data_IF_569534293904
#
_entry.id   IF_569534293904
#
_cell.length_a   1.000
_cell.length_b   1.000
_cell.length_c   1.000
_cell.angle_alpha   90.00
_cell.angle_beta   90.00
_cell.angle_gamma   90.00
#
_symmetry.space_group_name_H-M   'P 1'
#
loop_
_entity.id
_entity.type
_entity.pdbx_description
1 polymer ?
#
# COMPACT_ATOMS: atom_id res chain seq x y z
N UNK A 1 -22.58 -12.44 4.28
CA UNK A 1 -22.51 -10.22 4.31
C UNK A 1 -21.33 -10.01 3.41
N UNK A 2 -20.95 -10.17 2.79
CA UNK A 2 -19.47 -9.61 2.08
C UNK A 2 -19.61 -8.26 1.52
N UNK A 3 -19.29 -7.62 2.81
CA UNK A 3 -19.17 -6.36 2.99
C UNK A 3 -18.59 -5.35 1.29
N UNK A 4 -19.42 -4.93 0.06
CA UNK A 4 -18.86 -4.55 -0.78
C UNK A 4 -18.04 -2.99 -0.15
N UNK A 5 -16.64 -3.65 -0.01
CA UNK A 5 -15.93 -2.17 0.47
C UNK A 5 -15.90 -1.39 -1.10
N UNK A 6 -16.84 0.03 -0.45
CA UNK A 6 -16.59 0.69 -1.52
C UNK A 6 -15.16 1.04 -1.28
N UNK A 7 -14.50 1.74 -3.01
CA UNK A 7 -13.16 2.47 -3.31
C UNK A 7 -12.77 3.22 -2.27
N UNK A 8 -14.04 4.12 -1.81
CA UNK A 8 -13.50 4.99 -0.34
C UNK A 8 -12.72 4.70 0.67
N UNK A 9 -12.86 3.18 0.91
CA UNK A 9 -12.67 2.88 2.27
C UNK A 9 -11.42 2.26 2.36
N UNK A 10 -10.61 1.79 0.93
CA UNK A 10 -9.55 1.20 0.33
C UNK A 10 -8.57 2.28 0.10
N UNK A 11 -7.33 2.17 0.05
CA UNK A 11 -6.17 3.05 -0.09
C UNK A 11 -5.24 2.79 -1.51
N UNK A 12 -6.52 2.90 -2.52
CA UNK A 12 -6.09 2.35 -3.89
C UNK A 12 -5.68 4.00 -4.29
N UNK A 13 -4.92 3.87 -5.17
CA UNK A 13 -4.26 5.54 -5.77
C UNK A 13 -2.73 5.23 -6.00
N UNK A 14 -2.27 5.99 -6.46
CA UNK A 14 -1.15 6.78 -6.34
C UNK A 14 -0.79 7.96 -5.49
N UNK A 15 0.44 7.63 -5.12
CA UNK A 15 0.94 8.33 -3.69
C UNK A 15 2.62 8.88 -4.23
N UNK A 16 3.07 10.15 -4.02
CA UNK A 16 3.97 10.99 -3.81
C UNK A 16 4.86 10.75 -2.76
N UNK A 17 5.84 9.54 -2.89
CA UNK A 17 7.10 9.37 -2.09
C UNK A 17 8.12 10.17 -1.64
N UNK A 18 8.77 11.30 -2.36
CA UNK A 18 9.77 12.32 -2.21
C UNK A 18 9.63 12.29 -0.74
N UNK A 19 11.26 12.77 -0.53
CA UNK A 19 12.23 12.50 -1.01
C UNK A 19 12.76 10.83 -0.99
N UNK A 20 12.49 9.83 -0.41
CA UNK A 20 12.81 8.64 -0.57
C UNK A 20 12.42 7.66 -2.05
N UNK A 21 11.73 8.25 -2.55
CA UNK A 21 11.30 7.79 -4.24
C UNK A 21 10.40 8.68 -5.15
N UNK A 22 10.19 7.68 -6.03
CA UNK A 22 9.06 8.58 -7.00
C UNK A 22 7.74 8.38 -6.48
N UNK A 23 6.80 7.46 -7.16
CA UNK A 23 6.06 7.08 -6.95
C UNK A 23 4.92 5.68 -6.08
N UNK A 24 4.48 5.44 -5.30
CA UNK A 24 3.71 4.29 -5.14
C UNK A 24 2.54 4.35 -5.77
N UNK A 25 1.80 3.24 -6.57
CA UNK A 25 1.15 2.86 -7.07
C UNK A 25 0.05 1.54 -6.21
N UNK A 26 -0.61 1.94 -5.53
CA UNK A 26 -1.24 0.82 -4.54
C UNK A 26 -3.42 0.28 -5.19
N UNK A 27 -2.73 -0.97 -5.38
CA UNK A 27 -4.22 -1.70 -6.32
C UNK A 27 -4.86 -2.74 -5.67
N UNK A 28 -6.04 -2.94 -5.94
CA UNK A 28 -6.34 -4.64 -6.17
C UNK A 28 -5.78 -5.57 -6.58
N UNK A 29 -5.45 -6.88 -6.10
CA UNK A 29 -4.67 -8.03 -6.87
C UNK A 29 -4.50 -9.21 -5.89
N UNK A 30 -5.37 -9.83 -5.99
CA UNK A 30 -5.53 -11.15 -6.04
C UNK A 30 -6.26 -11.31 -4.22
N UNK A 31 -7.15 -10.62 -4.35
CA UNK A 31 -8.19 -10.14 -3.29
C UNK A 31 -7.89 -9.81 -2.39
N UNK A 32 -6.49 -8.76 -1.88
CA UNK A 32 -5.84 -7.78 -1.44
C UNK A 32 -5.04 -6.77 -2.10
N UNK A 33 -4.67 -5.74 -1.47
CA UNK A 33 -3.56 -4.99 -2.04
C UNK A 33 -2.35 -5.46 -2.09
N UNK A 34 -1.83 -4.53 -3.34
CA UNK A 34 -0.29 -4.60 -3.72
C UNK A 34 -0.17 -3.24 -4.18
N UNK A 35 1.19 -3.04 -4.34
CA UNK A 35 1.71 -1.57 -4.14
C UNK A 35 3.02 -2.19 -5.19
N UNK A 36 3.27 -1.30 -5.89
CA UNK A 36 4.62 -1.14 -6.71
C UNK A 36 5.36 0.12 -6.97
N UNK A 37 6.54 0.59 -6.68
CA UNK A 37 7.51 1.82 -6.94
C UNK A 37 7.33 2.29 -8.08
N UNK A 38 6.94 3.15 -8.62
CA UNK A 38 7.33 3.72 -10.34
C UNK A 38 8.33 5.18 -9.72
N UNK A 39 9.31 5.19 -11.21
CA UNK A 39 8.80 4.37 -12.39
C UNK A 39 9.44 2.97 -12.36
N UNK A 40 9.21 1.90 -12.61
CA UNK A 40 9.99 0.90 -12.81
C UNK A 40 9.67 0.22 -14.22
N UNK A 41 10.90 -1.04 -14.77
CA UNK A 41 10.78 -1.36 -15.91
C UNK A 41 10.13 -3.01 -15.91
N UNK A 42 10.36 -3.68 -14.42
CA UNK A 42 9.53 -4.92 -14.41
C UNK A 42 8.52 -4.72 -13.28
N UNK A 43 7.72 -4.33 -13.31
CA UNK A 43 6.28 -4.82 -12.64
C UNK A 43 6.15 -6.10 -11.84
N UNK A 44 6.38 -7.12 -12.33
CA UNK A 44 5.86 -8.33 -11.64
C UNK A 44 6.93 -8.35 -11.02
N UNK A 45 8.65 -8.07 -10.83
CA UNK A 45 9.82 -8.00 -9.94
C UNK A 45 9.56 -7.02 -8.91
N UNK A 46 8.41 -5.82 -8.93
CA UNK A 46 8.75 -4.87 -8.17
C UNK A 46 7.27 -5.00 -7.03
N UNK A 47 6.16 -5.94 -7.60
CA UNK A 47 4.87 -6.20 -7.12
C UNK A 47 5.35 -6.48 -5.47
N UNK A 48 4.31 -5.40 -4.34
CA UNK A 48 5.07 -6.27 -3.17
C UNK A 48 3.05 -6.72 -2.69
N UNK A 49 3.29 -7.29 -1.88
CA UNK A 49 1.70 -7.04 -1.43
C UNK A 49 1.62 -6.73 -0.27
N UNK A 50 0.27 -6.53 0.24
CA UNK A 50 0.04 -5.83 1.59
C UNK A 50 -0.97 -6.60 2.30
N UNK A 51 -0.38 -6.99 3.21
CA UNK A 51 -0.74 -8.06 4.72
C UNK A 51 -1.61 -7.11 5.20
N UNK A 52 -3.17 -6.36 5.29
CA UNK A 52 -3.99 -6.15 6.66
C UNK A 52 -3.41 -6.29 8.06
N UNK A 53 -3.34 -5.47 9.00
CA UNK A 53 -3.39 -5.41 10.26
C UNK A 53 -4.07 -5.18 11.10
N UNK A 54 -4.50 -3.49 11.03
CA UNK A 54 -5.57 -3.23 11.77
C UNK A 54 -5.50 -1.44 11.36
N UNK A 55 -6.94 -0.68 11.11
CA UNK A 55 -7.26 0.08 10.32
C UNK A 55 -6.39 0.52 9.23
N UNK A 56 -5.82 1.49 9.10
CA UNK A 56 -5.21 2.03 8.07
C UNK A 56 -3.59 1.21 7.81
N UNK A 57 -2.98 0.43 8.45
CA UNK A 57 -2.08 -0.83 9.28
C UNK A 57 -1.65 -1.53 8.47
N UNK A 58 -0.51 -1.72 7.76
CA UNK A 58 -0.41 -2.97 6.71
C UNK A 58 0.88 -3.12 6.89
N UNK A 59 0.85 -4.43 6.86
CA UNK A 59 2.63 -4.88 6.67
C UNK A 59 3.11 -5.46 4.78
N UNK A 60 3.87 -5.08 4.65
CA UNK A 60 4.38 -5.68 3.15
C UNK A 60 4.83 -7.42 3.66
N UNK A 61 4.66 -7.78 2.44
CA UNK A 61 4.69 -9.40 1.87
C UNK A 61 5.22 -9.12 0.59
N UNK A 62 6.51 -10.00 0.61
CA UNK A 62 7.80 -10.00 -0.31
C UNK A 62 7.45 -11.06 -0.83
N UNK A 63 8.23 -11.48 -2.70
CA UNK A 63 8.06 -12.49 -3.22
C UNK A 63 8.29 -13.71 -2.31
N UNK A 64 9.21 -13.77 -1.31
CA UNK A 64 9.40 -15.03 -1.06
C UNK A 64 8.45 -15.39 0.24
N UNK A 65 7.44 -14.98 0.18
CA UNK A 65 6.12 -14.45 1.58
C UNK A 65 6.95 -13.62 3.09
N UNK A 66 8.00 -13.85 2.98
CA UNK A 66 8.17 -13.09 4.05
C UNK A 66 7.58 -11.53 4.26
N UNK A 67 7.22 -11.60 5.99
CA UNK A 67 6.58 -10.42 6.15
C UNK A 67 7.87 -9.60 6.53
N UNK A 68 7.62 -7.87 5.80
CA UNK A 68 8.49 -7.00 5.75
C UNK A 68 8.14 -6.02 6.30
N UNK A 69 8.48 -4.42 6.17
CA UNK A 69 8.17 -3.12 6.99
C UNK A 69 6.61 -3.26 7.45
N UNK A 70 6.15 -2.22 7.96
CA UNK A 70 4.62 -1.64 8.13
C UNK A 70 5.12 -0.17 6.88
N UNK A 71 3.32 -0.59 6.53
CA UNK A 71 3.13 0.81 5.99
C UNK A 71 1.87 1.12 6.19
N UNK A 72 1.90 2.36 6.32
CA UNK A 72 0.46 2.94 6.92
C UNK A 72 0.20 4.27 5.74
N UNK A 73 -1.35 4.09 6.34
CA UNK A 73 -2.24 5.10 5.48
C UNK A 73 -2.49 6.49 5.93
N UNK A 74 -2.80 7.66 5.66
CA UNK A 74 -2.72 8.68 6.62
C UNK A 74 -3.77 9.62 5.67
N UNK A 75 -5.12 9.99 6.57
CA UNK A 75 -6.71 10.25 6.15
C UNK A 75 -6.47 11.87 5.67
N UNK A 76 -7.17 12.85 5.40
CA UNK A 76 -7.43 14.17 5.71
C UNK A 76 -8.63 14.20 7.14
N UNK A 77 -9.51 15.20 6.67
CA UNK A 77 -10.46 15.42 7.62
C UNK A 77 -11.76 14.75 7.03
N UNK A 78 -11.68 14.69 5.92
CA UNK A 78 -13.24 14.29 5.07
C UNK A 78 -12.77 13.04 4.79
N UNK A 79 -11.81 12.10 5.24
CA UNK A 79 -11.69 10.68 5.35
C UNK A 79 -10.71 10.20 4.18
N UNK A 80 -10.31 11.00 3.43
CA UNK A 80 -9.33 10.74 1.83
C UNK A 80 -8.35 10.06 2.33
N UNK A 81 -7.41 9.18 2.24
CA UNK A 81 -6.41 8.90 2.53
C UNK A 81 -5.48 9.99 1.22
N UNK A 82 -4.53 10.21 1.85
CA UNK A 82 -3.32 11.35 1.38
C UNK A 82 -2.05 11.01 1.11
N UNK A 83 -1.68 10.16 1.76
CA UNK A 83 -0.26 9.71 2.13
C UNK A 83 -0.29 8.20 2.54
N UNK A 84 0.77 8.08 2.01
CA UNK A 84 1.79 6.52 2.23
C UNK A 84 2.75 6.96 3.20
N UNK A 85 2.36 6.35 4.68
CA UNK A 85 3.61 6.43 5.58
C UNK A 85 4.50 5.20 5.78
N UNK A 86 6.13 5.45 5.79
CA UNK A 86 7.25 4.08 5.77
C UNK A 86 7.78 3.84 7.24
N UNK A 87 7.17 3.19 7.79
CA UNK A 87 8.01 2.98 9.35
C UNK A 87 8.83 2.38 8.65
N UNK A 88 10.14 1.92 9.59
CA UNK A 88 11.43 1.35 9.27
C UNK A 88 11.16 0.14 11.06
N UNK A 89 11.50 -0.58 10.36
CA UNK A 89 11.78 -1.94 11.92
C UNK A 89 12.89 -1.21 12.18
N UNK A 90 13.06 -0.91 13.56
CA UNK A 90 14.53 -1.03 14.13
C UNK A 90 15.09 -2.25 13.92
#
# INVERSE_FOLDING_TARGET
>A
MTKSTDSHDQPIGSYDIRPWGGEDMVFCWKGGLAMVNLPTMNLLSNLVRLKHVDADIFRTIRSDDQVGHEVSFRRNASGEVTHILYHGVE
#
